data_IF_515890006438
#
_entry.id   IF_515890006438
#
_cell.length_a   1.000
_cell.length_b   1.000
_cell.length_c   1.000
_cell.angle_alpha   90.00
_cell.angle_beta   90.00
_cell.angle_gamma   90.00
#
_symmetry.space_group_name_H-M   'P 1'
#
loop_
_entity.id
_entity.type
_entity.pdbx_description
1 polymer ?
#
# COMPACT_ATOMS: atom_id res chain seq x y z
N UNK A 1 60.86 -11.53 5.82
CA UNK A 1 60.26 -10.18 5.70
C UNK A 1 59.34 -9.83 7.00
N UNK A 2 58.37 -10.96 7.50
CA UNK A 2 57.92 -10.68 8.55
C UNK A 2 58.13 -9.78 9.34
N UNK A 3 59.91 -10.84 9.78
CA UNK A 3 60.52 -10.53 11.37
C UNK A 3 61.29 -9.01 11.53
N UNK A 4 61.51 -8.91 10.00
CA UNK A 4 61.94 -7.15 10.19
C UNK A 4 61.13 -6.24 9.78
N UNK A 5 60.15 -6.40 9.59
CA UNK A 5 58.55 -5.66 9.38
C UNK A 5 58.58 -5.43 11.46
N UNK A 6 58.35 -6.47 12.00
CA UNK A 6 57.77 -6.67 13.33
C UNK A 6 59.49 -5.87 14.25
N UNK A 7 60.31 -5.90 13.86
CA UNK A 7 61.21 -5.48 14.58
C UNK A 7 61.49 -4.38 13.84
N UNK A 8 61.33 -3.83 12.98
CA UNK A 8 61.50 -2.37 12.38
C UNK A 8 60.31 -1.46 13.34
N UNK A 9 58.79 -1.76 13.16
CA UNK A 9 57.54 -1.17 14.09
C UNK A 9 58.20 -1.15 15.15
N UNK A 10 58.45 -2.15 16.31
CA UNK A 10 58.71 -2.36 17.49
C UNK A 10 60.01 -0.94 17.79
N UNK A 11 61.12 -1.04 17.36
CA UNK A 11 62.30 -0.33 17.32
C UNK A 11 62.07 1.24 17.31
N UNK A 12 60.88 1.51 16.13
CA UNK A 12 60.32 2.93 16.04
C UNK A 12 59.48 3.49 17.35
N UNK A 13 58.69 2.29 17.94
CA UNK A 13 57.29 2.60 19.11
C UNK A 13 58.54 3.14 20.14
N UNK A 14 59.80 2.16 20.07
CA UNK A 14 60.50 2.55 21.33
C UNK A 14 61.36 3.80 21.70
N UNK A 15 62.20 4.05 20.35
CA UNK A 15 63.20 5.36 20.03
C UNK A 15 62.05 6.54 20.03
N UNK A 16 60.96 6.64 19.08
CA UNK A 16 60.55 7.83 19.11
C UNK A 16 58.90 7.52 19.50
N UNK A 17 58.62 7.63 21.09
CA UNK A 17 57.45 7.60 21.70
C UNK A 17 56.49 8.62 21.46
N UNK A 18 56.80 9.97 21.13
CA UNK A 18 56.19 10.77 20.63
C UNK A 18 55.20 11.01 19.73
N UNK A 19 55.88 10.25 18.61
CA UNK A 19 55.65 10.51 17.31
C UNK A 19 54.72 9.41 16.93
N UNK A 20 54.99 8.20 17.87
CA UNK A 20 54.27 7.22 17.50
C UNK A 20 52.58 7.36 18.27
N UNK A 21 52.69 8.01 18.93
CA UNK A 21 51.72 8.79 19.66
C UNK A 21 50.80 9.16 19.11
N UNK A 22 51.71 10.51 18.36
CA UNK A 22 50.83 11.18 16.95
C UNK A 22 50.00 10.91 16.12
N UNK A 23 50.91 9.85 15.55
CA UNK A 23 50.70 8.62 14.62
C UNK A 23 48.99 8.56 14.81
N UNK A 24 49.09 7.13 15.96
CA UNK A 24 48.00 6.71 16.12
C UNK A 24 46.90 7.87 16.61
N UNK A 25 47.25 8.87 17.40
CA UNK A 25 46.30 9.83 17.91
C UNK A 25 45.28 10.37 16.67
N UNK A 26 46.39 11.00 15.31
CA UNK A 26 45.60 11.30 14.15
C UNK A 26 44.69 9.70 13.72
N UNK A 27 45.74 8.73 13.18
CA UNK A 27 44.71 7.76 13.00
C UNK A 27 43.29 7.67 13.69
N UNK A 28 43.35 8.12 14.94
CA UNK A 28 42.27 7.72 15.78
C UNK A 28 41.10 8.33 15.54
N UNK A 29 41.83 9.66 15.49
CA UNK A 29 40.66 10.93 14.85
C UNK A 29 40.10 10.88 13.40
N UNK A 30 40.95 10.11 12.88
CA UNK A 30 40.08 9.74 11.23
C UNK A 30 39.25 9.06 11.65
N UNK A 31 39.58 7.65 12.46
CA UNK A 31 38.70 6.36 12.57
C UNK A 31 36.99 7.20 13.19
N UNK A 32 37.42 8.39 14.22
CA UNK A 32 36.51 8.62 14.70
C UNK A 32 35.96 9.87 13.81
N UNK A 33 36.05 10.51 13.08
CA UNK A 33 35.47 11.12 11.97
C UNK A 33 35.09 9.98 11.06
N UNK A 34 35.29 9.20 10.63
CA UNK A 34 34.56 7.91 9.24
C UNK A 34 33.64 7.50 10.26
N UNK A 35 33.50 7.20 11.61
CA UNK A 35 32.58 6.56 12.48
C UNK A 35 31.40 7.18 12.59
N UNK A 36 31.64 8.53 12.66
CA UNK A 36 30.40 10.06 13.14
C UNK A 36 30.04 9.77 11.47
N UNK A 37 30.40 9.69 10.78
CA UNK A 37 29.32 9.09 9.30
C UNK A 37 28.53 8.12 9.07
N UNK A 38 28.85 6.97 9.79
CA UNK A 38 28.01 6.31 9.77
C UNK A 38 26.37 5.91 9.78
N UNK A 39 25.91 5.49 8.82
CA UNK A 39 24.88 5.78 8.65
C UNK A 39 24.04 3.93 8.68
N UNK A 40 23.35 3.41 9.90
CA UNK A 40 22.56 2.14 9.49
C UNK A 40 21.20 2.59 8.82
N UNK A 41 21.32 1.85 8.00
CA UNK A 41 19.85 1.26 7.17
C UNK A 41 18.79 0.34 7.79
N UNK A 42 17.71 0.51 7.53
CA UNK A 42 16.92 -0.98 7.67
C UNK A 42 16.21 -1.65 6.77
N UNK A 43 16.84 -0.70 5.72
CA UNK A 43 16.08 -1.33 4.32
C UNK A 43 16.53 -2.81 3.92
N UNK A 44 15.63 -3.67 4.21
CA UNK A 44 15.74 -5.35 3.73
C UNK A 44 16.48 -5.29 2.60
N UNK A 45 16.36 -4.73 1.57
CA UNK A 45 17.02 -4.55 0.19
C UNK A 45 18.15 -4.13 0.34
N UNK A 46 18.50 -3.64 1.37
CA UNK A 46 20.18 -3.41 1.35
C UNK A 46 21.50 -4.28 1.68
N UNK A 47 20.57 -5.89 2.30
CA UNK A 47 20.92 -6.86 2.93
C UNK A 47 20.82 -8.00 1.62
N UNK A 48 20.08 -7.63 0.60
CA UNK A 48 20.53 -8.70 -0.48
C UNK A 48 21.56 -8.52 -1.74
N UNK A 49 22.28 -9.30 -2.35
CA UNK A 49 23.03 -9.16 -3.56
C UNK A 49 22.56 -8.25 -4.33
N UNK A 50 22.97 -6.53 -4.46
CA UNK A 50 23.03 -5.73 -5.40
C UNK A 50 22.96 -5.96 -6.88
N UNK A 51 23.34 -7.15 -7.32
CA UNK A 51 23.74 -7.27 -8.63
C UNK A 51 22.22 -7.95 -9.41
N UNK A 52 21.60 -8.43 -8.31
CA UNK A 52 20.66 -9.68 -8.74
C UNK A 52 19.33 -8.89 -9.41
N UNK A 53 19.04 -9.55 -10.61
CA UNK A 53 18.49 -8.29 -11.55
C UNK A 53 16.80 -8.02 -10.30
N UNK A 54 16.25 -9.26 -9.74
CA UNK A 54 15.10 -9.03 -9.14
C UNK A 54 15.18 -7.67 -8.01
N UNK A 55 16.49 -7.68 -7.63
CA UNK A 55 16.65 -6.74 -6.74
C UNK A 55 17.02 -5.05 -7.19
N UNK A 56 17.35 -5.29 -8.71
CA UNK A 56 17.47 -3.80 -8.88
C UNK A 56 16.17 -3.30 -9.77
N UNK A 57 15.30 -3.92 -10.39
CA UNK A 57 13.72 -3.88 -10.33
C UNK A 57 13.29 -3.70 -9.35
N UNK A 58 13.03 -3.96 -7.95
CA UNK A 58 12.65 -3.93 -6.93
C UNK A 58 13.05 -2.41 -6.48
N UNK A 59 14.39 -2.18 -6.52
CA UNK A 59 14.87 -0.51 -6.17
C UNK A 59 14.14 0.41 -6.89
N UNK A 60 14.32 0.20 -8.49
CA UNK A 60 13.82 1.19 -9.46
C UNK A 60 12.38 0.98 -9.65
N UNK A 61 11.30 0.31 -8.73
CA UNK A 61 10.08 0.45 -8.45
C UNK A 61 9.98 1.54 -7.29
N UNK A 62 10.59 1.14 -6.04
CA UNK A 62 10.74 2.28 -5.15
C UNK A 62 11.10 3.37 -4.98
N UNK A 63 12.11 3.63 -6.13
CA UNK A 63 12.74 5.16 -6.74
C UNK A 63 11.88 5.78 -7.72
N UNK A 64 10.74 5.08 -8.38
CA UNK A 64 10.13 5.54 -9.36
C UNK A 64 8.98 5.96 -8.86
N UNK A 65 8.57 4.54 -7.97
CA UNK A 65 6.91 5.26 -7.29
C UNK A 65 6.73 5.73 -5.98
N UNK A 66 6.61 6.56 -5.60
CA UNK A 66 7.02 7.60 -4.37
C UNK A 66 5.74 6.95 -3.28
N UNK A 67 4.86 6.17 -4.26
CA UNK A 67 3.84 5.37 -3.30
C UNK A 67 4.28 4.25 -2.56
N UNK A 68 5.54 3.84 -2.84
CA UNK A 68 6.09 2.64 -2.56
C UNK A 68 6.48 2.10 -1.25
N UNK A 69 5.98 3.50 -0.47
CA UNK A 69 5.87 3.14 0.93
C UNK A 69 4.58 4.09 1.53
N UNK A 70 4.21 2.51 2.34
CA UNK A 70 2.44 3.56 2.87
C UNK A 70 2.24 3.16 4.33
N UNK A 71 1.95 4.01 5.10
CA UNK A 71 1.85 3.71 6.54
C UNK A 71 0.34 3.48 6.74
N UNK A 72 -0.46 2.58 7.29
CA UNK A 72 -1.67 2.28 7.54
C UNK A 72 -1.79 2.53 8.92
N UNK A 73 -2.70 3.34 9.16
CA UNK A 73 -3.14 3.59 10.48
C UNK A 73 -4.76 2.94 10.41
N UNK A 74 -5.16 1.93 11.49
CA UNK A 74 -5.75 1.35 11.74
C UNK A 74 -6.78 2.23 13.40
N UNK A 75 -7.77 2.19 12.72
CA UNK A 75 -8.44 3.01 14.01
C UNK A 75 -9.86 1.77 14.61
N UNK A 76 -9.90 1.76 15.96
CA UNK A 76 -10.54 0.54 16.16
C UNK A 76 -11.85 1.74 17.82
N UNK A 77 -13.27 1.33 17.50
CA UNK A 77 -14.26 1.72 17.89
C UNK A 77 -15.33 1.84 17.52
N UNK A 78 -16.70 2.38 17.70
CA UNK A 78 -17.70 2.78 17.60
C UNK A 78 -17.73 3.91 16.16
N UNK A 79 -18.17 2.90 15.34
CA UNK A 79 -18.64 3.93 13.55
C UNK A 79 -18.55 5.26 13.48
N UNK A 80 -19.69 5.52 13.93
CA UNK A 80 -19.79 6.98 14.01
C UNK A 80 -18.30 7.81 15.12
N UNK A 81 -18.07 7.27 15.87
CA UNK A 81 -16.74 7.81 16.82
C UNK A 81 -15.21 7.62 15.72
N UNK A 82 -15.26 6.57 14.60
CA UNK A 82 -14.04 6.51 14.04
C UNK A 82 -13.92 7.30 12.90
N UNK A 83 -15.07 7.59 12.19
CA UNK A 83 -15.59 8.01 10.74
C UNK A 83 -15.30 9.61 11.28
N UNK A 84 -15.65 10.21 12.50
CA UNK A 84 -15.46 11.47 12.87
C UNK A 84 -14.05 11.66 13.19
N UNK A 85 -13.28 10.86 13.91
CA UNK A 85 -12.23 10.86 14.71
C UNK A 85 -11.01 11.05 12.57
N UNK A 86 -11.42 10.18 11.93
CA UNK A 86 -10.56 10.06 10.57
C UNK A 86 -10.80 11.05 9.89
N UNK A 87 -12.10 11.94 9.99
CA UNK A 87 -12.03 13.22 9.45
C UNK A 87 -11.11 14.05 9.59
N UNK A 88 -11.07 14.48 11.41
CA UNK A 88 -10.24 15.37 12.10
C UNK A 88 -8.89 14.83 12.01
N UNK A 89 -8.30 13.71 11.76
CA UNK A 89 -6.73 13.53 12.13
C UNK A 89 -6.34 13.73 10.65
N UNK A 90 -7.41 13.68 9.26
CA UNK A 90 -6.63 13.40 8.43
C UNK A 90 -6.15 14.67 7.26
N UNK A 91 -6.19 15.53 7.92
CA UNK A 91 -6.22 17.34 7.70
C UNK A 91 -4.42 17.81 7.88
N UNK A 92 -4.27 17.71 9.34
CA UNK A 92 -2.84 17.20 10.38
C UNK A 92 -2.58 16.69 9.34
N UNK A 93 -2.71 15.45 9.32
CA UNK A 93 -1.62 14.24 8.98
C UNK A 93 -1.45 14.92 7.49
N UNK A 94 -2.07 15.35 6.39
CA UNK A 94 -1.64 15.82 5.32
C UNK A 94 -1.08 17.02 5.13
N UNK A 95 -1.20 17.83 6.32
CA UNK A 95 -0.50 19.17 6.59
C UNK A 95 1.26 18.80 6.70
N UNK A 96 1.76 17.50 6.98
CA UNK A 96 3.25 16.96 7.03
C UNK A 96 3.98 17.26 6.08
N UNK A 97 4.97 17.81 6.12
CA UNK A 97 5.57 17.74 5.04
C UNK A 97 6.28 16.87 4.31
N UNK A 98 6.89 15.40 4.85
CA UNK A 98 7.07 14.12 4.42
C UNK A 98 5.95 13.24 3.87
N UNK A 99 4.46 14.04 4.03
CA UNK A 99 3.55 12.85 3.65
C UNK A 99 2.67 13.64 2.05
N UNK A 100 2.45 12.94 1.15
CA UNK A 100 2.48 13.22 -0.05
C UNK A 100 0.76 12.88 -0.32
N UNK A 101 0.49 12.15 0.06
CA UNK A 101 -1.05 11.88 0.24
C UNK A 101 -2.12 10.88 1.55
N UNK A 102 -2.84 11.32 1.56
CA UNK A 102 -4.12 10.69 3.02
C UNK A 102 -4.84 10.23 1.99
N UNK A 103 -5.11 8.53 2.22
CA UNK A 103 -6.37 8.12 1.72
C UNK A 103 -7.00 7.76 3.00
N UNK A 104 -8.23 8.70 3.21
CA UNK A 104 -8.91 7.58 4.11
C UNK A 104 -10.49 7.29 4.54
N UNK A 105 -11.18 8.39 3.20
CA UNK A 105 -12.41 7.86 2.55
C UNK A 105 -12.18 7.98 1.17
N UNK A 106 -13.68 6.79 0.87
CA UNK A 106 -13.78 6.53 -1.00
C UNK A 106 -14.03 8.51 -1.40
N UNK A 107 -14.14 8.07 -2.41
CA UNK A 107 -14.53 9.91 -3.30
C UNK A 107 -15.61 9.68 -3.32
N UNK A 108 -16.58 10.13 -2.40
CA UNK A 108 -18.25 9.50 -3.08
C UNK A 108 -18.58 10.74 -4.25
N UNK A 109 -18.01 11.79 -4.82
CA UNK A 109 -18.46 12.67 -5.88
C UNK A 109 -17.58 12.12 -6.84
N UNK A 110 -16.73 11.16 -7.39
CA UNK A 110 -16.02 10.83 -8.31
C UNK A 110 -17.23 9.46 -8.37
N UNK A 111 -17.48 8.74 -7.64
CA UNK A 111 -18.40 7.36 -7.67
C UNK A 111 -19.90 7.83 -8.19
N UNK A 112 -20.57 9.10 -7.59
CA UNK A 112 -21.86 10.08 -8.04
C UNK A 112 -21.50 9.98 -9.56
N UNK A 113 -20.67 10.76 -10.15
CA UNK A 113 -20.78 10.73 -11.50
C UNK A 113 -20.27 10.15 -12.47
N UNK A 114 -19.32 9.21 -11.94
CA UNK A 114 -18.41 8.05 -13.03
C UNK A 114 -18.74 6.74 -12.35
N UNK A 115 -19.77 6.27 -11.70
CA UNK A 115 -20.00 5.07 -11.08
C UNK A 115 -20.65 4.32 -12.65
N UNK A 116 -20.97 4.47 -13.19
CA UNK A 116 -21.78 4.02 -14.50
C UNK A 116 -21.12 3.67 -15.32
N UNK A 117 -19.81 4.63 -15.44
CA UNK A 117 -18.98 3.93 -16.33
C UNK A 117 -17.66 2.97 -15.59
N UNK A 118 -17.60 2.35 -14.81
CA UNK A 118 -17.18 1.74 -14.22
C UNK A 118 -17.77 0.10 -13.99
N UNK A 119 -19.56 0.05 -14.29
CA UNK A 119 -19.75 -1.11 -15.30
C UNK A 119 -19.35 -1.47 -16.51
N UNK A 120 -19.42 -2.89 -16.56
CA UNK A 120 -19.57 -3.89 -17.89
C UNK A 120 -21.01 -3.49 -18.71
N UNK A 121 -20.90 -2.78 -20.01
CA UNK A 121 -21.71 -2.98 -20.69
C UNK A 121 -23.16 -3.58 -20.54
N UNK A 122 -23.23 -4.67 -20.23
CA UNK A 122 -24.18 -5.77 -19.87
C UNK A 122 -25.00 -5.25 -18.55
N UNK A 123 -24.33 -5.07 -17.63
CA UNK A 123 -24.67 -4.75 -16.33
C UNK A 123 -25.64 -3.67 -16.34
N UNK A 124 -24.99 -2.32 -16.82
CA UNK A 124 -25.04 -1.52 -17.16
C UNK A 124 -26.85 -1.36 -18.01
N UNK A 125 -26.61 -1.83 -19.54
CA UNK A 125 -28.14 -2.60 -19.63
C UNK A 125 -29.11 -3.34 -18.78
N UNK A 126 -28.76 -4.18 -17.98
CA UNK A 126 -29.60 -4.92 -17.03
C UNK A 126 -29.97 -4.29 -16.14
N UNK A 127 -29.30 -2.42 -15.88
CA UNK A 127 -29.85 -1.55 -14.71
C UNK A 127 -30.77 -0.73 -15.06
N UNK A 128 -30.26 -0.40 -16.41
CA UNK A 128 -31.87 0.27 -17.23
C UNK A 128 -32.33 -0.32 -17.45
N UNK A 129 -32.90 -1.34 -17.52
CA UNK A 129 -34.05 -2.31 -17.33
C UNK A 129 -34.56 -2.27 -16.50
N UNK A 130 -34.42 -2.61 -15.39
CA UNK A 130 -34.77 -2.34 -14.30
C UNK A 130 -34.95 -1.23 -14.00
N UNK A 131 -34.38 -0.10 -13.74
CA UNK A 131 -34.69 1.44 -12.83
C UNK A 131 -35.24 2.29 -14.19
N UNK A 132 -35.76 1.91 -15.70
CA UNK A 132 -36.06 2.78 -16.86
C UNK A 132 -37.97 2.85 -16.19
N UNK A 133 -38.98 2.14 -15.37
CA UNK A 133 -39.81 2.73 -15.18
C UNK A 133 -39.85 2.61 -13.31
N UNK A 134 -40.34 3.35 -12.21
CA UNK A 134 -39.76 3.46 -10.98
C UNK A 134 -41.02 3.22 -10.46
N UNK A 135 -42.22 2.25 -11.25
CA UNK A 135 -43.64 2.04 -10.78
C UNK A 135 -43.16 0.45 -10.12
N UNK A 136 -43.92 0.31 -9.09
CA UNK A 136 -43.62 -1.06 -8.71
C UNK A 136 -44.03 -1.90 -8.98
N UNK A 137 -44.61 -2.38 -9.90
CA UNK A 137 -45.01 -3.15 -10.41
C UNK A 137 -44.25 -3.81 -11.89
N UNK A 138 -43.64 -2.50 -13.03
CA UNK A 138 -42.50 -2.58 -13.42
C UNK A 138 -41.38 -2.74 -13.12
N UNK A 139 -40.99 -2.03 -12.36
CA UNK A 139 -39.39 -2.43 -11.37
C UNK A 139 -39.29 -4.08 -10.62
N UNK A 140 -40.91 -4.38 -10.39
CA UNK A 140 -40.43 -5.73 -9.47
C UNK A 140 -40.14 -6.87 -10.66
N UNK A 141 -40.86 -6.49 -11.98
CA UNK A 141 -40.82 -7.40 -12.81
C UNK A 141 -39.55 -6.89 -13.47
N UNK A 142 -38.68 -6.40 -13.63
CA UNK A 142 -37.66 -5.57 -14.22
C UNK A 142 -36.41 -6.48 -13.09
N UNK A 143 -36.79 -6.24 -12.00
CA UNK A 143 -35.68 -7.11 -10.93
C UNK A 143 -35.81 -8.72 -11.37
N UNK A 144 -36.98 -9.04 -11.47
CA UNK A 144 -37.27 -10.68 -11.18
C UNK A 144 -36.62 -11.14 -12.68
N UNK A 145 -36.68 -10.61 -14.10
CA UNK A 145 -36.21 -10.56 -14.83
C UNK A 145 -34.70 -10.57 -14.81
N UNK A 146 -33.92 -9.41 -14.60
CA UNK A 146 -32.47 -9.61 -14.04
C UNK A 146 -32.29 -10.33 -13.39
N UNK A 147 -32.84 -11.29 -12.44
CA UNK A 147 -32.30 -11.82 -11.62
C UNK A 147 -32.44 -13.13 -12.50
N UNK A 148 -33.32 -13.55 -13.15
CA UNK A 148 -33.49 -14.94 -14.28
C UNK A 148 -32.77 -15.10 -15.07
N UNK A 149 -32.24 -13.99 -16.12
CA UNK A 149 -31.46 -13.60 -16.66
C UNK A 149 -30.03 -13.97 -16.48
N UNK A 150 -29.72 -13.32 -15.00
CA UNK A 150 -28.31 -13.84 -14.71
C UNK A 150 -28.17 -15.20 -13.90
N UNK A 151 -29.02 -15.72 -13.23
CA UNK A 151 -28.33 -16.89 -12.41
C UNK A 151 -29.29 -18.27 -13.15
N UNK A 152 -30.02 -17.64 -14.04
CA UNK A 152 -31.08 -18.85 -14.31
C UNK A 152 -30.69 -19.24 -15.90
N UNK A 153 -31.06 -18.40 -16.48
CA UNK A 153 -30.63 -18.50 -18.16
C UNK A 153 -29.05 -17.98 -18.58
N UNK A 154 -28.77 -17.62 -17.67
CA UNK A 154 -27.26 -17.13 -18.23
C UNK A 154 -26.42 -18.58 -18.92
N UNK A 155 -25.69 -18.21 -19.74
CA UNK A 155 -24.77 -19.42 -20.20
C UNK A 155 -23.38 -18.98 -19.86
N UNK A 156 -23.24 -18.22 -19.25
CA UNK A 156 -21.52 -18.14 -18.53
C UNK A 156 -21.70 -18.32 -16.86
N UNK A 157 -20.36 -18.07 -16.55
CA UNK A 157 -20.13 -18.42 -14.72
C UNK A 157 -21.25 -18.01 -14.04
N UNK A 158 -21.74 -17.17 -14.26
CA UNK A 158 -22.99 -16.24 -13.76
C UNK A 158 -24.36 -16.75 -12.61
N UNK A 159 -24.03 -18.19 -13.58
CA UNK A 159 -25.09 -19.48 -12.73
C UNK A 159 -24.91 -19.51 -11.20
N UNK A 160 -25.91 -19.57 -10.40
CA UNK A 160 -25.75 -20.42 -8.86
C UNK A 160 -24.70 -21.23 -9.10
N UNK A 161 -23.61 -21.56 -9.81
CA UNK A 161 -22.48 -22.52 -9.44
C UNK A 161 -21.47 -22.19 -8.27
N UNK A 162 -21.90 -21.08 -7.95
CA UNK A 162 -20.33 -20.82 -6.74
C UNK A 162 -21.18 -20.48 -5.65
N UNK A 163 -20.48 -20.75 -4.09
CA UNK A 163 -21.48 -20.35 -2.90
C UNK A 163 -21.34 -18.74 -3.05
N UNK A 164 -20.09 -18.34 -3.37
CA UNK A 164 -20.23 -16.90 -3.56
C UNK A 164 -21.54 -16.35 -4.83
N UNK A 165 -21.75 -16.71 -5.41
CA UNK A 165 -22.74 -16.38 -6.76
C UNK A 165 -24.35 -16.57 -5.87
N UNK A 166 -24.40 -17.87 -4.74
CA UNK A 166 -25.90 -17.60 -3.73
C UNK A 166 -25.86 -16.54 -3.32
N UNK A 167 -24.60 -15.99 -2.57
CA UNK A 167 -24.69 -15.27 -1.55
C UNK A 167 -24.57 -13.97 -2.13
N UNK A 168 -24.07 -13.85 -3.36
CA UNK A 168 -24.38 -12.57 -4.24
C UNK A 168 -26.27 -12.00 -4.31
N UNK A 169 -26.54 -13.31 -4.76
CA UNK A 169 -28.07 -13.34 -4.82
C UNK A 169 -29.11 -13.10 -4.31
N UNK A 170 -28.59 -13.91 -2.95
CA UNK A 170 -29.25 -13.51 -1.71
C UNK A 170 -29.03 -11.92 -1.20
N UNK A 171 -27.46 -11.45 -1.14
CA UNK A 171 -27.60 -10.02 -0.89
C UNK A 171 -28.86 -9.52 -1.70
N UNK A 172 -28.67 -9.46 -3.15
CA UNK A 172 -29.73 -8.53 -3.86
C UNK A 172 -31.21 -8.62 -3.16
N UNK A 173 -31.83 -9.99 -2.84
CA UNK A 173 -33.08 -9.98 -2.88
C UNK A 173 -33.11 -9.26 -1.44
N UNK A 174 -32.29 -9.23 -0.15
CA UNK A 174 -32.36 -9.01 0.97
C UNK A 174 -32.63 -7.04 0.91
N UNK A 175 -31.73 -6.95 0.17
CA UNK A 175 -31.63 -5.02 -0.07
C UNK A 175 -32.79 -4.92 -0.42
N UNK A 176 -33.88 -5.72 -1.70
CA UNK A 176 -35.16 -5.22 -2.07
C UNK A 176 -35.80 -5.00 -0.52
N UNK A 177 -35.76 -5.95 0.14
CA UNK A 177 -36.42 -5.71 1.45
C UNK A 177 -36.35 -4.08 2.32
N UNK A 178 -35.40 -3.50 1.94
CA UNK A 178 -35.33 -1.82 2.32
C UNK A 178 -35.95 -0.93 1.58
N UNK A 179 -36.30 -1.71 0.61
CA UNK A 179 -37.31 -0.68 -0.22
C UNK A 179 -38.43 -0.93 -0.19
N UNK A 180 -39.23 -2.28 0.83
CA UNK A 180 -40.96 -1.90 1.08
C UNK A 180 -40.87 -1.95 2.74
#
# INVERSE_FOLDING_TARGET
MRKKIFDFLSKWAVEHPLRTITVFGLISVVCLVIGAKLRITTRWSDLLPQKDPSVQEFNRIIEQYESASSIIIVIKGEENKIKSFADEIAEPISALKNIKHVVYKINTDFFRNHGFMLMRTKDLKNFADIFNNLNLEPMLKGINNNLEKTYVYSEDEERLSTKQKTDEAIMLIESIKFWL
#
